data_IF_734560381864
#
_entry.id   IF_734560381864
#
_cell.length_a   1.000
_cell.length_b   1.000
_cell.length_c   1.000
_cell.angle_alpha   90.00
_cell.angle_beta   90.00
_cell.angle_gamma   90.00
#
_symmetry.space_group_name_H-M   'P 1'
#
loop_
_entity.id
_entity.type
_entity.pdbx_description
1 polymer ?
#
# COMPACT_ATOMS: atom_id res chain seq x y z
N UNK A 1 -7.25 -13.72 -6.92
CA UNK A 1 -5.52 -13.66 -7.02
C UNK A 1 -4.19 -13.78 -7.76
N UNK A 2 -3.77 -14.80 -8.48
CA UNK A 2 -2.67 -14.45 -9.48
C UNK A 2 -3.30 -13.58 -10.86
N UNK A 3 -4.10 -12.93 -11.22
CA UNK A 3 -4.72 -12.33 -12.30
C UNK A 3 -4.52 -11.02 -11.23
N UNK A 4 -4.71 -10.91 -10.26
CA UNK A 4 -4.88 -9.39 -9.36
C UNK A 4 -3.85 -8.94 -8.98
N UNK A 5 -2.76 -9.87 -8.78
CA UNK A 5 -1.46 -9.68 -8.39
C UNK A 5 -0.39 -9.45 -9.80
N UNK A 6 -0.93 -9.90 -10.22
CA UNK A 6 -0.28 -8.89 -11.86
C UNK A 6 -0.06 -8.11 -12.33
N UNK A 7 -2.05 -7.36 -12.25
CA UNK A 7 -2.20 -6.33 -12.75
C UNK A 7 -1.45 -5.00 -11.84
N UNK A 8 -1.47 -5.46 -10.11
CA UNK A 8 -1.34 -4.15 -9.25
C UNK A 8 0.33 -4.73 -9.48
N UNK A 9 1.36 -5.26 -9.73
CA UNK A 9 2.29 -5.08 -10.29
C UNK A 9 2.74 -4.05 -11.98
N UNK A 10 1.78 -4.41 -12.88
CA UNK A 10 1.99 -3.64 -13.70
C UNK A 10 1.41 -2.33 -13.74
N UNK A 11 0.74 -2.20 -12.77
CA UNK A 11 0.48 -0.61 -12.50
C UNK A 11 1.56 0.22 -11.97
N UNK A 12 2.00 -0.88 -11.15
CA UNK A 12 3.12 -0.21 -10.01
C UNK A 12 4.26 0.01 -11.35
N UNK A 13 4.84 -0.38 -12.12
CA UNK A 13 5.47 -0.74 -12.70
C UNK A 13 5.61 0.98 -13.81
N UNK A 14 4.21 0.95 -14.11
CA UNK A 14 3.49 1.80 -15.00
C UNK A 14 3.61 3.48 -14.41
N UNK A 15 3.53 3.09 -13.31
CA UNK A 15 3.38 4.75 -12.38
C UNK A 15 4.72 4.90 -12.36
N UNK A 16 6.03 4.17 -11.71
CA UNK A 16 7.45 4.07 -11.76
C UNK A 16 7.64 4.65 -12.85
N UNK A 17 7.36 3.93 -13.47
CA UNK A 17 8.25 4.74 -15.25
C UNK A 17 8.09 6.34 -15.67
N UNK A 18 6.35 6.42 -15.60
CA UNK A 18 6.17 7.88 -15.14
C UNK A 18 6.59 8.93 -14.46
N UNK A 19 7.41 8.44 -13.12
CA UNK A 19 7.55 9.31 -11.92
C UNK A 19 9.23 9.60 -12.69
N UNK A 20 10.07 8.46 -12.84
CA UNK A 20 11.31 8.74 -13.80
C UNK A 20 11.49 9.58 -15.07
N UNK A 21 10.95 9.69 -15.71
CA UNK A 21 10.37 10.50 -17.07
C UNK A 21 10.04 11.68 -16.39
N UNK A 22 9.20 11.75 -15.50
CA UNK A 22 9.49 13.16 -14.97
C UNK A 22 10.08 14.22 -14.43
N UNK A 23 10.99 12.82 -13.42
CA UNK A 23 12.29 13.26 -13.01
C UNK A 23 13.69 13.80 -13.89
N UNK A 24 13.69 13.34 -14.61
CA UNK A 24 14.76 13.74 -15.75
C UNK A 24 14.06 14.82 -16.69
N UNK A 25 13.95 15.88 -16.23
CA UNK A 25 13.16 17.15 -17.40
C UNK A 25 13.43 17.98 -18.44
N UNK A 26 15.35 17.30 -18.22
CA UNK A 26 16.31 18.04 -19.66
C UNK A 26 16.05 16.85 -20.62
N UNK A 27 15.91 15.76 -20.93
CA UNK A 27 15.45 14.92 -21.74
C UNK A 27 14.40 15.26 -22.39
N UNK A 28 13.53 16.06 -21.63
CA UNK A 28 12.64 16.74 -22.47
C UNK A 28 12.05 17.77 -23.19
N UNK A 29 13.00 19.07 -22.70
CA UNK A 29 13.11 19.64 -23.20
C UNK A 29 13.55 19.82 -24.47
N UNK A 30 15.23 18.94 -24.36
CA UNK A 30 15.62 18.33 -26.20
C UNK A 30 14.78 18.35 -26.98
N UNK A 31 13.91 17.18 -26.38
CA UNK A 31 12.98 16.98 -27.61
C UNK A 31 11.75 17.69 -28.40
N UNK A 32 11.79 18.76 -27.05
CA UNK A 32 10.68 19.90 -27.64
C UNK A 32 11.66 20.60 -28.64
N UNK A 33 12.69 21.26 -28.45
CA UNK A 33 13.04 22.13 -28.96
C UNK A 33 13.65 21.81 -30.46
N UNK A 34 13.63 20.05 -30.54
CA UNK A 34 13.71 19.58 -31.76
C UNK A 34 12.57 19.43 -32.43
N UNK A 35 11.31 19.70 -32.08
CA UNK A 35 10.08 19.30 -32.77
C UNK A 35 10.52 21.24 -33.39
N UNK A 36 10.46 22.01 -32.57
CA UNK A 36 10.23 23.45 -33.12
C UNK A 36 10.84 23.70 -34.00
N UNK A 37 12.22 23.39 -34.07
CA UNK A 37 13.05 23.36 -35.34
C UNK A 37 12.85 23.17 -36.43
N UNK A 38 12.20 21.86 -36.22
CA UNK A 38 11.37 21.21 -37.58
C UNK A 38 10.50 21.94 -38.16
N UNK A 39 9.28 22.67 -37.28
CA UNK A 39 8.33 23.52 -37.70
C UNK A 39 8.56 24.76 -38.31
N UNK A 40 9.44 25.50 -37.59
CA UNK A 40 10.47 26.40 -37.79
C UNK A 40 10.80 26.64 -40.01
N UNK A 41 11.66 25.64 -40.03
CA UNK A 41 12.44 25.25 -41.25
C UNK A 41 11.14 24.62 -42.44
N UNK A 42 9.91 24.22 -42.02
CA UNK A 42 8.71 23.78 -42.71
C UNK A 42 8.35 25.05 -43.10
N UNK A 43 7.93 26.17 -42.33
CA UNK A 43 7.27 27.09 -42.51
C UNK A 43 8.17 28.28 -43.10
N UNK A 44 9.46 28.07 -42.66
CA UNK A 44 10.09 28.95 -43.51
C UNK A 44 10.14 28.64 -45.20
N UNK A 45 10.54 26.99 -45.57
CA UNK A 45 10.10 26.69 -46.84
C UNK A 45 8.79 26.43 -47.58
N UNK A 46 7.83 27.04 -46.54
CA UNK A 46 6.45 27.33 -47.65
C UNK A 46 6.56 28.67 -47.52
N UNK A 47 6.86 29.90 -46.99
CA UNK A 47 6.71 31.08 -47.17
C UNK A 47 7.75 31.39 -48.15
N UNK A 48 8.28 30.67 -49.11
CA UNK A 48 9.41 31.75 -50.02
C UNK A 48 8.61 31.27 -51.49
N UNK A 49 7.37 30.58 -50.98
CA UNK A 49 6.53 30.16 -52.48
C UNK A 49 5.75 30.79 -52.65
N UNK A 50 4.85 31.77 -51.40
CA UNK A 50 3.44 32.52 -52.00
C UNK A 50 3.49 34.05 -51.69
N UNK A 51 3.23 34.41 -52.78
CA UNK A 51 3.83 36.03 -52.88
C UNK A 51 2.10 36.27 -52.61
N UNK A 52 2.25 37.73 -51.93
CA UNK A 52 0.78 37.89 -51.31
C UNK A 52 0.53 39.61 -51.22
N UNK A 53 0.03 40.13 -52.59
CA UNK A 53 -0.56 41.70 -52.87
C UNK A 53 -1.46 42.01 -51.48
N UNK A 54 -1.40 43.21 -50.83
CA UNK A 54 -2.46 43.28 -49.88
C UNK A 54 -2.51 45.12 -50.03
N UNK A 55 -4.03 45.21 -50.47
CA UNK A 55 -4.40 46.71 -50.96
C UNK A 55 -5.47 47.08 -49.69
N UNK A 56 -6.45 46.21 -49.43
CA UNK A 56 -7.21 46.79 -48.08
C UNK A 56 -7.41 45.90 -46.61
N UNK A 57 -7.13 44.83 -46.56
CA UNK A 57 -6.38 43.85 -45.84
C UNK A 57 -6.55 44.07 -43.95
N UNK A 58 -6.26 45.63 -44.13
CA UNK A 58 -5.37 46.23 -42.64
C UNK A 58 -6.87 46.21 -41.44
N UNK A 59 -8.03 47.11 -41.72
CA UNK A 59 -8.82 46.86 -40.89
C UNK A 59 -9.87 45.86 -41.32
N UNK A 60 -9.87 44.91 -42.01
CA UNK A 60 -10.83 43.81 -42.27
C UNK A 60 -9.98 42.83 -41.07
N UNK A 61 -8.48 42.98 -41.09
CA UNK A 61 -7.26 42.05 -40.20
C UNK A 61 -7.16 42.32 -38.65
N UNK A 62 -7.54 43.84 -38.46
CA UNK A 62 -7.82 44.04 -36.85
C UNK A 62 -8.98 43.54 -36.41
N UNK A 63 -10.23 43.23 -37.31
CA UNK A 63 -11.51 43.39 -36.45
C UNK A 63 -11.55 41.59 -36.29
N UNK A 64 -10.57 40.90 -37.35
CA UNK A 64 -10.09 39.48 -37.44
C UNK A 64 -9.41 39.06 -36.04
N UNK A 65 -7.90 39.95 -35.84
CA UNK A 65 -6.93 39.83 -35.23
C UNK A 65 -7.60 40.02 -33.69
N UNK A 66 -8.74 40.86 -33.08
CA UNK A 66 -9.17 41.08 -32.45
C UNK A 66 -10.01 39.97 -31.63
N UNK A 67 -11.11 39.58 -32.63
CA UNK A 67 -12.01 37.93 -32.42
C UNK A 67 -10.92 36.92 -32.33
N UNK A 68 -9.67 36.91 -32.75
CA UNK A 68 -9.23 35.70 -32.79
C UNK A 68 -8.27 35.52 -31.61
N UNK A 69 -7.64 37.05 -31.32
CA UNK A 69 -7.07 37.24 -30.14
C UNK A 69 -8.06 36.76 -28.36
N UNK A 70 -9.08 37.20 -29.20
CA UNK A 70 -10.57 37.24 -27.76
C UNK A 70 -10.53 35.55 -27.63
N UNK A 71 -10.81 35.23 -28.89
CA UNK A 71 -10.80 33.32 -29.03
C UNK A 71 -9.42 32.67 -28.35
N UNK A 72 -8.62 32.93 -28.47
CA UNK A 72 -7.28 32.47 -28.36
C UNK A 72 -7.04 32.73 -26.08
N UNK A 73 -7.47 33.81 -26.08
CA UNK A 73 -7.59 34.64 -24.55
C UNK A 73 -8.66 33.55 -23.68
N UNK A 74 -9.86 33.17 -24.03
CA UNK A 74 -10.44 32.41 -23.52
C UNK A 74 -10.33 30.97 -23.48
N UNK A 75 -9.73 30.69 -24.76
CA UNK A 75 -9.25 29.23 -24.40
C UNK A 75 -7.77 28.97 -23.55
N UNK A 76 -7.25 30.02 -23.67
CA UNK A 76 -6.44 30.27 -22.50
C UNK A 76 -6.42 30.07 -21.38
N UNK A 77 -7.44 30.74 -21.33
CA UNK A 77 -8.18 31.26 -19.57
C UNK A 77 -8.64 29.79 -19.41
N UNK A 78 -9.59 29.28 -20.09
CA UNK A 78 -9.82 27.82 -19.49
C UNK A 78 -8.70 26.73 -19.52
N UNK A 79 -8.16 26.40 -20.38
CA UNK A 79 -6.49 25.97 -20.15
C UNK A 79 -5.88 26.01 -18.80
N UNK A 80 -5.76 27.26 -18.19
CA UNK A 80 -5.30 27.71 -17.20
C UNK A 80 -5.81 26.85 -16.21
N UNK A 81 -7.20 27.71 -16.12
CA UNK A 81 -8.43 27.43 -14.73
C UNK A 81 -8.50 25.56 -14.63
N UNK A 82 -8.69 24.97 -16.20
CA UNK A 82 -8.84 23.31 -16.01
C UNK A 82 -7.21 22.81 -15.18
N UNK A 83 -6.31 23.77 -15.89
CA UNK A 83 -4.59 22.93 -15.54
C UNK A 83 -4.40 23.39 -13.64
N UNK A 84 -5.35 24.67 -13.54
CA UNK A 84 -5.06 24.73 -11.90
C UNK A 84 -6.19 23.37 -10.86
N UNK A 85 -7.38 23.62 -11.87
CA UNK A 85 -8.23 22.98 -10.84
C UNK A 85 -7.75 21.14 -11.13
N UNK A 86 -7.13 20.68 -11.96
CA UNK A 86 -6.65 19.41 -11.41
C UNK A 86 -5.16 19.57 -10.98
N UNK A 87 -4.80 20.20 -10.52
CA UNK A 87 -3.59 20.82 -9.70
C UNK A 87 -3.57 20.71 -8.38
N UNK A 88 -5.42 21.42 -7.83
CA UNK A 88 -5.45 21.54 -6.49
C UNK A 88 -6.36 19.86 -6.13
N UNK A 89 -6.95 19.45 -7.06
CA UNK A 89 -7.72 18.20 -7.09
C UNK A 89 -6.50 16.94 -6.65
N UNK A 90 -5.25 17.16 -7.61
CA UNK A 90 -4.44 16.19 -7.19
C UNK A 90 -3.83 16.54 -5.63
N UNK A 91 -3.29 17.77 -5.43
CA UNK A 91 -3.17 17.78 -4.35
C UNK A 91 -3.94 17.37 -2.98
N UNK A 92 -4.94 17.77 -2.82
CA UNK A 92 -6.35 17.24 -1.87
C UNK A 92 -6.25 15.43 -2.07
N UNK A 93 -5.81 14.87 -3.09
CA UNK A 93 -5.66 13.62 -3.39
C UNK A 93 -4.91 12.67 -2.54
N UNK A 94 -3.49 13.50 -2.68
CA UNK A 94 -2.61 13.23 -1.92
C UNK A 94 -2.48 13.29 -0.56
N UNK A 95 -3.39 14.64 0.39
CA UNK A 95 -3.61 14.91 1.35
C UNK A 95 -4.73 14.09 2.24
N UNK A 96 -5.45 14.01 1.50
CA UNK A 96 -6.63 13.35 1.68
C UNK A 96 -6.94 11.66 2.06
N UNK A 97 -5.84 11.03 0.71
CA UNK A 97 -6.26 9.84 0.39
C UNK A 97 -4.92 9.28 0.53
N UNK A 98 -3.33 9.70 -0.19
CA UNK A 98 -2.39 9.44 -0.33
C UNK A 98 -1.70 9.02 1.09
N UNK A 99 -1.27 10.63 1.50
CA UNK A 99 -0.57 10.51 3.07
C UNK A 99 -1.49 9.67 4.21
N UNK A 100 -2.45 9.88 4.49
CA UNK A 100 -2.96 9.07 5.54
C UNK A 100 -2.84 7.35 4.88
N UNK A 101 -3.03 7.08 4.09
CA UNK A 101 -2.87 5.64 3.95
C UNK A 101 -1.48 5.28 3.64
N UNK A 102 -0.29 6.15 3.54
CA UNK A 102 0.75 5.95 3.57
C UNK A 102 1.32 6.04 5.00
N UNK A 103 1.25 6.98 5.92
CA UNK A 103 1.31 6.75 7.12
C UNK A 103 0.80 5.75 8.12
N UNK A 104 -0.21 4.98 7.94
CA UNK A 104 -0.41 4.10 8.10
C UNK A 104 0.27 3.14 7.92
N UNK A 105 0.23 2.46 6.59
CA UNK A 105 1.24 1.43 6.42
C UNK A 105 2.45 1.60 6.70
N UNK A 106 2.82 2.68 7.45
CA UNK A 106 4.46 2.29 7.56
C UNK A 106 4.70 2.50 9.28
N UNK A 107 3.70 2.97 9.70
CA UNK A 107 3.35 2.70 11.27
C UNK A 107 3.36 1.26 11.58
N UNK A 108 2.70 0.43 10.45
CA UNK A 108 2.61 -0.89 10.65
C UNK A 108 3.47 -1.28 10.17
N UNK A 109 4.00 -1.21 9.78
CA UNK A 109 5.65 -1.73 8.96
C UNK A 109 6.73 -1.55 9.82
N UNK A 110 6.75 -0.67 10.87
CA UNK A 110 7.69 -0.74 11.60
C UNK A 110 7.57 -0.98 13.08
N UNK A 111 6.57 -1.18 13.25
CA UNK A 111 5.83 -2.17 14.65
C UNK A 111 5.43 -3.49 14.33
N UNK A 112 5.07 -4.13 13.37
CA UNK A 112 5.24 -4.80 12.79
C UNK A 112 6.72 -6.17 12.32
N UNK A 113 6.80 -5.52 10.65
CA UNK A 113 7.37 -6.32 10.26
C UNK A 113 9.10 -6.47 10.16
N UNK A 114 9.21 -4.49 10.32
CA UNK A 114 10.63 -4.19 11.26
C UNK A 114 11.02 -5.04 12.59
N UNK A 115 10.51 -5.77 13.22
CA UNK A 115 10.56 -6.16 14.61
C UNK A 115 10.20 -7.32 14.62
N UNK A 116 9.78 -8.18 13.49
CA UNK A 116 9.50 -9.67 13.18
C UNK A 116 8.22 -9.77 14.09
N UNK A 117 7.50 -9.11 14.36
CA UNK A 117 6.62 -9.08 15.18
C UNK A 117 5.46 -9.82 14.26
N UNK A 118 5.13 -11.01 15.22
CA UNK A 118 3.33 -11.99 14.69
C UNK A 118 2.18 -11.29 15.78
N UNK A 119 1.18 -10.49 15.06
CA UNK A 119 0.31 -9.59 15.75
C UNK A 119 -0.80 -10.66 16.22
N UNK A 120 -1.44 -11.25 17.47
CA UNK A 120 -2.69 -11.73 17.67
C UNK A 120 -3.69 -11.66 16.62
N UNK A 121 -3.96 -10.45 16.61
CA UNK A 121 -5.17 -10.07 15.52
C UNK A 121 -4.78 -9.17 14.30
N UNK A 122 -5.08 -9.38 13.14
CA UNK A 122 -5.29 -8.37 12.64
C UNK A 122 -6.19 -7.75 11.41
N UNK A 123 -7.02 -6.42 11.44
CA UNK A 123 -8.26 -6.36 10.62
C UNK A 123 -7.96 -5.18 10.30
N UNK A 124 -9.33 -4.45 9.27
CA UNK A 124 -9.46 -3.61 8.92
C UNK A 124 -11.14 -3.56 9.55
N UNK A 125 -10.81 -2.21 10.02
CA UNK A 125 -11.74 -2.07 10.99
C UNK A 125 -12.03 -0.79 11.26
N UNK A 126 -13.01 0.04 11.77
CA UNK A 126 -13.74 1.63 11.84
C UNK A 126 -13.47 2.01 12.87
N UNK A 127 -13.20 0.85 14.22
CA UNK A 127 -13.55 1.23 15.28
C UNK A 127 -11.77 1.58 15.93
N UNK A 128 -11.91 2.49 16.86
CA UNK A 128 -10.16 2.65 17.72
C UNK A 128 -9.56 1.57 18.07
N UNK A 129 -8.56 1.23 17.92
CA UNK A 129 -7.78 0.11 18.72
C UNK A 129 -8.02 -0.30 20.01
N UNK A 130 -8.72 -1.11 20.23
CA UNK A 130 -9.06 -1.96 21.79
C UNK A 130 -8.51 -2.09 22.47
N UNK A 131 -6.94 -2.52 22.00
CA UNK A 131 -5.72 -3.48 22.67
C UNK A 131 -5.23 -2.97 21.79
N UNK A 132 -3.89 -2.79 22.79
CA UNK A 132 -2.32 -2.34 22.27
C UNK A 132 -1.63 -3.44 21.28
N UNK A 133 -2.37 -4.57 21.27
CA UNK A 133 -1.24 -5.55 20.48
C UNK A 133 -1.66 -5.55 18.97
N UNK A 134 -2.41 -5.26 18.79
CA UNK A 134 -3.41 -5.51 17.94
C UNK A 134 -3.14 -5.07 16.74
N UNK A 135 -3.25 -5.00 15.45
CA UNK A 135 -2.91 -4.45 14.02
C UNK A 135 -4.37 -3.89 13.54
N UNK A 136 -4.76 -3.06 12.81
CA UNK A 136 -6.02 -2.27 12.85
C UNK A 136 -5.39 -1.22 11.73
N UNK A 137 -6.24 -1.61 10.10
CA UNK A 137 -6.28 -0.46 9.16
C UNK A 137 -7.64 -0.03 8.95
N UNK A 138 -7.25 1.47 9.50
CA UNK A 138 -8.48 2.46 9.34
C UNK A 138 -8.26 3.47 8.54
N UNK A 139 -7.43 3.71 7.85
CA UNK A 139 -7.41 4.76 6.87
C UNK A 139 -8.24 4.79 5.63
N UNK A 140 -7.94 3.45 4.87
CA UNK A 140 -8.90 2.48 4.30
C UNK A 140 -10.20 2.09 4.58
N UNK A 141 -10.70 1.95 5.70
CA UNK A 141 -12.02 2.05 6.41
C UNK A 141 -13.00 3.15 5.80
N UNK A 142 -12.44 4.10 6.77
CA UNK A 142 -12.16 5.41 6.39
C UNK A 142 -12.89 5.77 4.92
N UNK A 143 -11.91 5.92 4.26
CA UNK A 143 -11.75 6.39 2.69
C UNK A 143 -12.91 5.29 2.49
N UNK A 144 -13.46 4.40 2.48
CA UNK A 144 -14.53 3.55 1.97
C UNK A 144 -15.45 3.72 2.23
N UNK A 145 -16.00 4.38 3.15
CA UNK A 145 -17.26 5.07 4.10
C UNK A 145 -17.29 6.66 3.36
N UNK A 146 -16.94 7.33 2.64
CA UNK A 146 -17.17 8.93 1.88
C UNK A 146 -16.56 9.29 0.70
N UNK A 147 -17.24 10.16 0.00
CA UNK A 147 -16.62 11.01 -1.33
C UNK A 147 -15.32 10.79 -1.41
N UNK A 148 -14.15 10.64 -0.93
CA UNK A 148 -12.98 10.25 -1.13
C UNK A 148 -12.75 8.44 -1.66
N UNK A 149 -13.25 7.96 -1.77
CA UNK A 149 -13.76 6.61 -2.34
C UNK A 149 -14.04 6.93 -4.06
N UNK A 150 -14.34 7.42 -4.23
CA UNK A 150 -15.18 8.07 -5.64
C UNK A 150 -13.58 8.70 -6.23
N UNK A 151 -13.11 9.43 -5.81
CA UNK A 151 -11.75 10.63 -5.72
C UNK A 151 -10.69 9.34 -6.11
N UNK A 152 -10.82 8.26 -5.61
CA UNK A 152 -9.56 6.87 -5.60
C UNK A 152 -9.38 6.17 -6.73
N UNK A 153 -8.33 6.40 -6.91
CA UNK A 153 -7.68 5.94 -8.38
C UNK A 153 -7.95 3.79 -8.19
N UNK A 154 -8.50 3.54 -9.13
CA UNK A 154 -8.53 1.95 -9.15
C UNK A 154 -7.58 1.39 -8.60
N UNK A 155 -6.27 1.79 -9.28
CA UNK A 155 -5.16 0.85 -8.98
C UNK A 155 -4.49 1.16 -7.76
N UNK A 156 -5.41 2.06 -6.81
CA UNK A 156 -4.89 2.10 -5.59
C UNK A 156 -6.25 1.62 -4.75
N UNK A 157 -7.59 1.01 -4.84
CA UNK A 157 -8.96 0.27 -4.28
C UNK A 157 -8.01 -1.06 -4.79
N UNK A 158 -7.84 -1.33 -6.27
CA UNK A 158 -7.40 -2.89 -6.44
C UNK A 158 -6.31 -3.41 -5.43
N UNK A 159 -5.39 -2.77 -5.28
CA UNK A 159 -3.87 -2.94 -4.41
C UNK A 159 -4.56 -2.93 -2.72
N UNK A 160 -5.57 -2.05 -2.09
CA UNK A 160 -6.02 -2.15 -1.13
C UNK A 160 -6.74 -3.09 -0.78
N UNK A 161 -7.71 -3.94 -1.60
CA UNK A 161 -8.16 -4.78 -1.41
C UNK A 161 -7.60 -6.07 -1.43
N UNK A 162 -6.57 -5.85 -2.29
CA UNK A 162 -5.90 -7.23 -2.02
C UNK A 162 -5.27 -7.29 -1.03
N UNK A 163 -4.68 -5.75 -0.14
CA UNK A 163 -4.44 -6.23 0.98
C UNK A 163 -5.13 -6.55 2.01
N UNK A 164 -6.18 -6.11 1.84
CA UNK A 164 -7.71 -6.57 2.87
C UNK A 164 -7.87 -8.01 3.32
N UNK A 165 -7.38 -8.62 1.84
CA UNK A 165 -7.49 -10.33 1.76
C UNK A 165 -6.43 -11.00 2.04
N UNK A 166 -5.10 -10.66 2.36
CA UNK A 166 -3.83 -10.91 2.42
C UNK A 166 -3.71 -10.79 4.31
N UNK A 167 -4.44 -10.06 4.59
CA UNK A 167 -4.75 -9.66 6.12
C UNK A 167 -5.90 -10.68 7.01
N UNK A 168 -6.41 -10.48 6.10
CA UNK A 168 -7.99 -11.37 6.63
C UNK A 168 -7.50 -12.75 6.39
N UNK A 169 -6.33 -13.70 5.30
CA UNK A 169 -5.80 -14.76 4.83
C UNK A 169 -4.99 -14.92 6.73
N UNK A 170 -3.59 -13.76 7.08
CA UNK A 170 -3.52 -14.09 7.57
C UNK A 170 -4.06 -13.94 9.13
N UNK A 171 -5.21 -13.60 9.56
CA UNK A 171 -5.81 -13.65 10.82
C UNK A 171 -6.43 -14.96 11.22
N UNK A 172 -6.86 -15.60 9.85
CA UNK A 172 -7.63 -17.13 9.50
C UNK A 172 -6.28 -17.84 9.98
N UNK A 173 -5.39 -17.60 9.38
CA UNK A 173 -4.50 -18.69 9.64
C UNK A 173 -3.79 -18.56 11.06
N UNK A 174 -3.36 -17.27 11.82
CA UNK A 174 -3.17 -16.92 13.01
C UNK A 174 -4.30 -18.03 14.31
N UNK A 175 -5.34 -17.77 13.70
CA UNK A 175 -6.54 -18.64 14.39
C UNK A 175 -6.55 -20.00 14.47
N UNK A 176 -5.97 -20.55 13.22
CA UNK A 176 -6.15 -21.95 12.94
C UNK A 176 -4.47 -22.34 13.53
N UNK A 177 -3.50 -21.75 13.31
CA UNK A 177 -2.43 -22.12 14.10
C UNK A 177 -2.65 -22.13 16.05
N UNK A 178 -3.34 -20.83 15.87
CA UNK A 178 -3.42 -20.64 17.75
C UNK A 178 -4.26 -22.35 18.16
N UNK A 179 -5.37 -22.71 17.39
CA UNK A 179 -6.19 -24.03 17.74
C UNK A 179 -4.88 -25.06 17.59
N UNK A 180 -4.11 -25.57 16.36
CA UNK A 180 -3.08 -26.61 16.43
C UNK A 180 -2.22 -26.41 17.53
N UNK A 181 -1.77 -25.17 17.73
CA UNK A 181 -1.05 -24.87 18.92
C UNK A 181 -1.47 -25.43 20.40
N UNK A 182 -2.76 -25.26 20.71
CA UNK A 182 -3.62 -25.71 21.85
C UNK A 182 -3.64 -27.36 21.70
N UNK A 183 -4.29 -27.79 20.68
CA UNK A 183 -4.00 -29.50 20.50
C UNK A 183 -2.85 -29.99 20.60
N UNK A 184 -1.84 -29.63 19.64
CA UNK A 184 -0.46 -30.35 20.32
C UNK A 184 -0.12 -30.33 21.80
N UNK A 185 -0.16 -28.76 22.20
CA UNK A 185 0.42 -28.99 23.76
C UNK A 185 -0.37 -29.94 25.08
N UNK A 186 -1.84 -29.48 24.39
CA UNK A 186 -2.98 -30.58 25.28
C UNK A 186 -2.77 -32.43 25.55
N UNK A 187 -2.02 -32.23 24.17
CA UNK A 187 -1.65 -33.99 23.76
C UNK A 187 -0.69 -34.07 24.65
N UNK A 188 0.51 -33.21 24.53
CA UNK A 188 1.85 -33.63 24.82
C UNK A 188 1.78 -33.91 26.70
N UNK A 189 0.73 -32.41 27.17
CA UNK A 189 0.81 -32.77 28.30
C UNK A 189 -0.23 -34.02 29.10
N UNK A 190 -1.08 -34.45 28.08
CA UNK A 190 -1.71 -35.61 28.27
C UNK A 190 -0.72 -37.08 28.62
N UNK A 191 0.01 -36.80 27.56
CA UNK A 191 1.62 -38.21 27.49
C UNK A 191 2.03 -37.89 28.76
N UNK A 192 2.58 -36.83 29.72
CA UNK A 192 3.08 -36.49 31.21
C UNK A 192 2.04 -36.71 32.06
N UNK A 193 1.05 -37.44 32.10
CA UNK A 193 -0.07 -37.17 33.01
C UNK A 193 -0.54 -35.88 33.72
N UNK A 194 -0.22 -34.83 33.22
CA UNK A 194 -1.03 -33.46 33.55
C UNK A 194 -2.65 -33.75 33.36
N UNK A 195 -3.27 -32.59 33.96
CA UNK A 195 -4.57 -32.28 33.32
C UNK A 195 -5.19 -31.75 32.54
N UNK A 196 -5.95 -31.65 31.29
CA UNK A 196 -6.27 -31.14 29.90
C UNK A 196 -6.98 -29.80 30.26
N UNK A 197 -7.81 -30.19 31.56
CA UNK A 197 -9.06 -28.85 31.55
C UNK A 197 -7.79 -27.85 32.53
N UNK A 198 -6.85 -27.34 32.43
CA UNK A 198 -5.84 -26.78 33.30
C UNK A 198 -5.91 -25.74 32.17
N UNK A 199 -5.53 -26.37 31.12
CA UNK A 199 -5.00 -25.13 29.69
C UNK A 199 -5.57 -25.07 28.60
N UNK A 200 -7.39 -25.11 28.38
CA UNK A 200 -8.17 -25.08 27.29
C UNK A 200 -8.57 -23.73 26.92
N UNK A 201 -8.19 -22.93 25.74
CA UNK A 201 -8.36 -21.68 25.45
C UNK A 201 -7.17 -20.77 25.65
N UNK A 202 -6.24 -21.53 25.90
CA UNK A 202 -4.72 -20.46 26.00
C UNK A 202 -3.83 -20.94 24.50
N UNK A 203 -3.94 -21.24 23.72
CA UNK A 203 -3.25 -21.55 22.35
C UNK A 203 -2.89 -20.50 21.99
N UNK A 204 -3.58 -19.08 22.15
CA UNK A 204 -3.18 -17.73 22.20
C UNK A 204 -1.74 -17.14 22.59
N UNK A 205 -1.51 -17.63 24.04
CA UNK A 205 -0.86 -17.48 25.04
C UNK A 205 0.67 -17.99 24.23
N UNK A 206 0.73 -19.19 24.28
CA UNK A 206 1.16 -20.61 24.34
C UNK A 206 1.75 -19.97 22.30
N UNK A 207 1.26 -19.86 21.84
CA UNK A 207 1.89 -19.55 20.49
C UNK A 207 2.37 -18.14 20.49
N UNK A 208 1.60 -16.95 20.90
CA UNK A 208 2.74 -16.07 20.93
C UNK A 208 4.30 -16.30 21.68
N UNK A 209 4.05 -17.04 22.61
CA UNK A 209 5.86 -16.76 23.11
C UNK A 209 6.35 -18.41 22.63
N UNK A 210 6.14 -18.84 21.56
CA UNK A 210 6.42 -19.42 20.46
C UNK A 210 7.15 -18.91 19.43
N UNK A 211 6.01 -17.77 19.04
CA UNK A 211 6.54 -17.04 17.81
C UNK A 211 7.65 -15.86 18.39
N UNK A 212 7.88 -15.14 19.30
CA UNK A 212 8.27 -14.10 20.25
C UNK A 212 9.90 -14.89 20.46
N UNK A 213 10.35 -16.20 20.23
CA UNK A 213 11.30 -16.82 20.72
C UNK A 213 11.92 -16.53 22.32
N UNK A 214 10.81 -15.98 22.72
CA UNK A 214 11.31 -16.14 24.33
C UNK A 214 11.60 -16.79 25.29
N UNK A 215 12.85 -16.98 25.97
CA UNK A 215 13.78 -18.50 26.49
C UNK A 215 13.01 -18.52 27.80
N UNK A 216 11.38 -17.87 27.54
CA UNK A 216 10.52 -18.37 29.07
C UNK A 216 10.06 -19.60 28.56
N UNK A 217 10.11 -20.70 29.64
CA UNK A 217 9.15 -21.51 29.71
C UNK A 217 7.12 -21.36 29.90
N UNK A 218 6.93 -22.09 28.48
CA UNK A 218 5.54 -21.81 28.21
C UNK A 218 4.43 -22.56 29.43
N UNK A 219 5.34 -23.68 30.19
CA UNK A 219 4.17 -23.85 31.20
C UNK A 219 4.06 -23.26 32.26
N UNK A 220 5.36 -23.02 32.39
CA UNK A 220 5.49 -21.65 34.00
C UNK A 220 4.33 -20.37 33.32
N UNK A 221 4.36 -19.93 32.28
CA UNK A 221 3.40 -18.63 31.89
C UNK A 221 1.85 -19.22 32.08
N UNK A 222 1.74 -20.43 31.55
CA UNK A 222 0.46 -20.80 31.97
C UNK A 222 0.04 -21.21 33.08
N UNK A 223 0.62 -22.25 33.54
CA UNK A 223 0.19 -22.51 35.31
C UNK A 223 0.23 -21.91 36.62
N UNK A 224 0.76 -20.62 36.28
CA UNK A 224 0.86 -19.75 37.01
C UNK A 224 1.79 -20.09 38.41
N UNK A 225 1.80 -20.99 38.93
CA UNK A 225 2.02 -21.56 40.42
C UNK A 225 2.97 -22.97 40.52
N UNK A 226 3.31 -23.78 39.52
CA UNK A 226 4.33 -25.03 39.63
C UNK A 226 6.28 -24.13 39.39
N UNK A 227 6.56 -24.68 40.60
CA UNK A 227 8.41 -24.22 40.04
C UNK A 227 8.92 -25.36 38.68
N UNK A 228 9.76 -24.99 38.34
CA UNK A 228 9.83 -25.52 36.91
C UNK A 228 10.78 -26.54 37.38
N UNK A 229 10.24 -27.72 36.81
CA UNK A 229 10.51 -29.22 37.16
C UNK A 229 11.25 -29.65 35.84
N UNK A 230 12.08 -30.78 35.87
CA UNK A 230 12.50 -31.46 34.88
C UNK A 230 11.47 -31.95 33.69
N UNK A 231 9.76 -32.17 34.26
CA UNK A 231 8.72 -32.63 33.21
C UNK A 231 8.39 -31.30 32.40
N UNK A 232 8.32 -30.02 33.33
CA UNK A 232 7.99 -28.88 32.65
C UNK A 232 8.80 -28.45 31.67
N UNK A 233 10.38 -28.86 31.46
CA UNK A 233 11.19 -28.25 30.37
C UNK A 233 10.95 -29.39 29.29
N UNK A 234 10.98 -30.75 29.72
CA UNK A 234 10.75 -31.50 28.20
C UNK A 234 9.30 -31.47 27.87
N UNK A 235 8.22 -30.87 28.15
CA UNK A 235 7.06 -30.65 27.95
C UNK A 235 6.93 -29.37 26.70
N UNK A 236 8.09 -28.10 27.24
CA UNK A 236 8.27 -27.22 26.25
C UNK A 236 8.73 -27.16 25.45
N UNK A 237 10.14 -28.23 25.30
CA UNK A 237 11.16 -28.57 23.88
C UNK A 237 10.06 -29.68 23.61
N UNK A 238 9.22 -30.59 24.04
CA UNK A 238 8.40 -31.11 22.92
C UNK A 238 7.71 -30.85 22.10
N UNK A 239 6.78 -29.58 22.82
CA UNK A 239 6.07 -28.86 22.26
C UNK A 239 6.64 -27.70 21.31
N UNK A 240 7.96 -27.08 21.71
CA UNK A 240 8.55 -25.96 20.32
C UNK A 240 8.64 -27.24 19.00
N UNK A 241 9.35 -28.36 19.61
CA UNK A 241 9.95 -28.73 18.07
C UNK A 241 8.47 -29.31 17.48
N UNK A 242 7.57 -29.23 18.12
CA UNK A 242 6.40 -30.57 17.34
C UNK A 242 5.70 -28.88 16.57
N UNK A 243 5.70 -27.95 17.25
CA UNK A 243 4.68 -26.79 16.60
C UNK A 243 5.92 -25.92 15.74
N UNK A 244 6.80 -26.14 15.31
CA UNK A 244 7.86 -25.26 14.48
C UNK A 244 7.56 -26.58 13.28
N UNK A 245 7.67 -27.94 12.94
CA UNK A 245 7.44 -28.55 12.27
C UNK A 245 6.24 -29.10 11.70
N UNK A 246 5.26 -28.71 12.63
CA UNK A 246 4.00 -28.35 11.95
C UNK A 246 3.17 -27.86 10.73
N UNK A 247 2.17 -28.57 9.99
CA UNK A 247 1.89 -27.44 8.52
C UNK A 247 1.61 -26.20 9.37
N UNK A 248 0.83 -26.30 10.12
CA UNK A 248 0.30 -25.10 10.72
C UNK A 248 1.33 -23.59 10.51
N UNK A 249 1.84 -23.85 11.21
CA UNK A 249 3.36 -23.06 11.57
C UNK A 249 4.26 -22.99 10.11
N UNK A 250 4.10 -23.35 9.17
CA UNK A 250 4.33 -23.28 7.57
C UNK A 250 3.27 -22.48 6.71
N UNK A 251 2.18 -22.23 7.14
CA UNK A 251 1.29 -22.08 6.19
C UNK A 251 0.77 -20.92 6.78
N UNK A 252 1.22 -20.58 8.41
CA UNK A 252 0.82 -19.22 8.80
C UNK A 252 2.22 -18.36 8.41
N UNK A 253 3.29 -18.85 8.34
CA UNK A 253 4.82 -18.57 8.07
C UNK A 253 4.20 -17.57 6.76
N UNK A 254 3.95 -18.77 5.82
CA UNK A 254 3.56 -18.46 4.42
C UNK A 254 2.54 -17.25 4.29
N UNK A 255 1.71 -16.84 4.84
CA UNK A 255 0.56 -16.29 4.81
C UNK A 255 0.94 -14.44 5.45
N UNK A 256 1.98 -14.46 6.62
CA UNK A 256 2.53 -13.38 7.15
C UNK A 256 3.53 -13.08 6.09
N UNK A 257 4.03 -13.44 5.12
CA UNK A 257 5.04 -13.36 3.88
C UNK A 257 4.60 -12.78 3.16
N UNK A 258 3.02 -13.35 2.36
CA UNK A 258 2.32 -12.96 1.70
C UNK A 258 1.60 -11.54 1.99
N UNK A 259 1.66 -11.14 3.36
CA UNK A 259 1.04 -9.95 3.72
C UNK A 259 2.00 -8.76 3.54
N UNK A 260 3.71 -9.43 4.45
CA UNK A 260 4.26 -8.33 4.04
C UNK A 260 4.96 -8.05 3.06
N UNK A 261 5.01 -9.05 1.62
CA UNK A 261 5.23 -8.31 0.67
C UNK A 261 3.73 -7.71 -0.25
N UNK A 262 2.79 -7.86 -0.05
CA UNK A 262 1.74 -7.04 -0.63
C UNK A 262 1.51 -6.00 0.37
N UNK A 263 2.02 -5.49 1.64
CA UNK A 263 2.23 -4.18 2.23
C UNK A 263 3.14 -3.49 1.75
N UNK A 264 4.26 -4.40 1.31
CA UNK A 264 5.09 -3.34 1.00
C UNK A 264 4.85 -2.93 -0.71
N UNK A 265 4.48 -3.99 -1.48
CA UNK A 265 4.50 -3.21 -2.28
C UNK A 265 2.92 -2.19 -2.67
N UNK A 266 1.94 -2.32 -1.80
CA UNK A 266 1.09 -1.00 -1.34
C UNK A 266 1.32 0.22 -0.99
N UNK A 267 2.18 -0.18 -0.25
CA UNK A 267 3.52 1.33 0.06
C UNK A 267 3.54 1.91 -0.70
N UNK A 268 4.74 1.02 -1.46
CA UNK A 268 5.85 1.41 -2.70
C UNK A 268 4.83 2.25 -3.90
N UNK A 269 3.33 1.39 -4.03
CA UNK A 269 2.49 2.40 -4.84
C UNK A 269 2.04 3.88 -4.66
N UNK A 270 1.54 3.85 -3.39
CA UNK A 270 1.44 4.80 -2.54
C UNK A 270 2.49 6.39 -2.70
N UNK A 271 3.68 5.70 -2.11
CA UNK A 271 4.67 6.48 -2.24
C UNK A 271 4.94 7.60 -3.58
N UNK A 272 4.97 6.37 -4.24
CA UNK A 272 5.01 6.67 -6.24
C UNK A 272 3.92 7.85 -6.42
N UNK A 273 2.79 7.67 -5.92
CA UNK A 273 1.82 8.81 -6.19
C UNK A 273 1.77 9.50 -5.60
N UNK A 274 2.28 9.96 -4.28
CA UNK A 274 2.61 10.99 -3.42
C UNK A 274 3.68 11.91 -3.97
N UNK A 275 4.67 11.54 -4.72
CA UNK A 275 6.10 11.42 -5.03
C UNK A 275 5.65 12.20 -6.80
N UNK A 276 4.56 11.77 -7.22
CA UNK A 276 4.23 12.28 -8.78
C UNK A 276 3.87 13.94 -8.52
N UNK A 277 2.64 14.06 -7.31
CA UNK A 277 2.10 14.74 -7.18
C UNK A 277 2.96 15.84 -6.22
N UNK A 278 3.99 15.78 -5.42
CA UNK A 278 4.73 16.51 -5.30
C UNK A 278 5.48 17.17 -6.53
N UNK A 279 6.20 16.26 -7.17
CA UNK A 279 7.01 16.48 -8.64
C UNK A 279 6.66 17.81 -9.80
N UNK A 280 5.14 17.09 -9.70
CA UNK A 280 4.21 18.07 -11.01
C UNK A 280 3.26 18.97 -10.47
N UNK A 281 3.53 19.13 -9.35
CA UNK A 281 1.96 20.38 -8.84
C UNK A 281 2.64 21.02 -7.32
N UNK A 282 3.67 20.49 -6.76
CA UNK A 282 4.48 21.24 -5.30
C UNK A 282 5.76 21.90 -5.77
N UNK A 283 6.53 21.58 -6.46
CA UNK A 283 8.21 21.66 -7.06
C UNK A 283 8.06 21.92 -8.36
#
# INVERSE_FOLDING_TARGET
MKKEKKRAKSNLRKIQVQVWLKKHKELRFGLSCAAVLVLIYFSWNLMNKVDIHLDNTGVAGTILGAVIGGLLTLAGSIWVYSKEQRAKQNVKRKNLIYSPLYDELQTIYDTVFAKNYYPPHADFSKEKQQYHDDVRFSAWERIKMDTRYLETPDAVKNQMELLCEMVQEYDTARQEFNGEVERIFDRIVEKYGEPQSMFKGRGWVISKGILSKEDKNLYKEITRSKEENEVSKKIDKEVREEVENSDAMKHFKDCYAEWKATQEQTTKLIASLIEQVLLKYEG
#
